data_IF_384345875076
#
_entry.id   IF_384345875076
#
_cell.length_a   1.000
_cell.length_b   1.000
_cell.length_c   1.000
_cell.angle_alpha   90.00
_cell.angle_beta   90.00
_cell.angle_gamma   90.00
#
_symmetry.space_group_name_H-M   'P 1'
#
loop_
_entity.id
_entity.type
_entity.pdbx_description
1 polymer ?
#
# COMPACT_ATOMS: atom_id res chain seq x y z
N UNK A 1 -6.78 -7.58 -29.88
CA UNK A 1 -6.22 -6.46 -28.77
C UNK A 1 -7.58 -7.22 -27.38
N UNK A 2 -7.29 -6.88 -26.53
CA UNK A 2 -8.07 -7.63 -25.64
C UNK A 2 -8.46 -6.28 -24.85
N UNK A 3 -10.28 -5.81 -24.89
CA UNK A 3 -10.83 -4.26 -24.54
C UNK A 3 -10.76 -4.52 -23.32
N UNK A 4 -10.16 -5.45 -22.58
CA UNK A 4 -10.04 -5.08 -21.05
C UNK A 4 -9.20 -4.01 -20.46
N UNK A 5 -8.26 -3.27 -21.62
CA UNK A 5 -7.32 -2.43 -21.15
C UNK A 5 -7.07 -0.86 -22.43
N UNK A 6 -8.52 -0.83 -22.70
CA UNK A 6 -8.78 0.74 -23.76
C UNK A 6 -9.73 1.65 -22.63
N UNK A 7 -9.25 2.57 -23.31
CA UNK A 7 -10.10 3.82 -22.34
C UNK A 7 -9.62 3.79 -21.15
N UNK A 8 -8.41 4.60 -20.61
CA UNK A 8 -8.21 5.06 -19.04
C UNK A 8 -9.24 5.62 -18.62
N UNK A 9 -9.47 5.13 -17.67
CA UNK A 9 -11.25 6.02 -16.70
C UNK A 9 -10.28 6.68 -15.03
N UNK A 10 -10.40 7.30 -14.73
CA UNK A 10 -9.89 8.38 -13.40
C UNK A 10 -10.63 9.16 -13.25
N UNK A 11 -11.26 9.19 -11.71
CA UNK A 11 -11.30 10.32 -11.04
C UNK A 11 -10.87 10.44 -9.62
N UNK A 12 -9.97 12.06 -9.03
CA UNK A 12 -9.45 12.22 -8.10
C UNK A 12 -10.84 12.72 -7.55
N UNK A 13 -11.11 13.14 -5.94
CA UNK A 13 -11.84 13.73 -5.74
C UNK A 13 -11.29 14.09 -4.33
N UNK A 14 -11.35 15.29 -3.67
CA UNK A 14 -11.00 16.24 -2.72
C UNK A 14 -11.98 16.61 -1.89
N UNK A 15 -12.29 16.21 -0.40
CA UNK A 15 -12.51 17.05 0.72
C UNK A 15 -12.07 17.74 0.84
N UNK A 16 -12.57 19.01 1.12
CA UNK A 16 -11.82 20.03 1.90
C UNK A 16 -12.78 20.61 3.22
N UNK A 17 -11.62 20.71 4.19
CA UNK A 17 -12.30 21.08 5.60
C UNK A 17 -13.75 22.39 5.71
N UNK A 18 -13.88 22.84 4.70
CA UNK A 18 -14.66 23.99 4.57
C UNK A 18 -16.05 23.11 4.12
N UNK A 19 -16.24 21.92 3.91
CA UNK A 19 -17.62 20.79 3.14
C UNK A 19 -17.53 21.24 1.85
N UNK A 20 -16.49 21.66 0.58
CA UNK A 20 -16.52 21.94 -0.23
C UNK A 20 -16.00 20.21 -0.87
N UNK A 21 -16.23 20.04 -2.53
CA UNK A 21 -15.89 18.75 -2.76
C UNK A 21 -14.92 19.28 -4.29
N UNK A 22 -13.91 19.10 -4.44
CA UNK A 22 -13.62 19.05 -5.80
C UNK A 22 -13.34 17.68 -6.11
N UNK A 23 -13.80 17.86 -7.90
CA UNK A 23 -13.56 16.67 -8.16
C UNK A 23 -12.87 16.82 -10.04
N UNK A 24 -12.24 16.13 -10.19
CA UNK A 24 -11.90 15.79 -11.54
C UNK A 24 -11.11 14.42 -11.86
N UNK A 25 -12.22 14.60 -13.38
CA UNK A 25 -11.65 12.64 -13.46
C UNK A 25 -12.24 13.06 -15.07
N UNK A 26 -12.24 11.50 -15.81
CA UNK A 26 -12.91 11.31 -17.13
C UNK A 26 -14.19 10.44 -17.05
N UNK A 27 -14.63 10.59 -16.36
CA UNK A 27 -15.78 9.28 -16.12
C UNK A 27 -16.57 9.80 -16.69
N UNK A 28 -16.92 10.91 -17.21
CA UNK A 28 -18.04 11.19 -18.13
C UNK A 28 -19.32 12.39 -18.03
N UNK A 29 -18.90 12.69 -16.66
CA UNK A 29 -19.83 13.69 -16.13
C UNK A 29 -19.35 15.08 -15.95
N UNK A 30 -18.36 15.74 -16.57
CA UNK A 30 -17.31 16.77 -17.09
C UNK A 30 -17.76 16.79 -18.70
N UNK A 31 -17.86 17.76 -19.47
CA UNK A 31 -17.94 18.01 -21.08
C UNK A 31 -16.47 18.79 -21.30
N UNK A 32 -15.56 18.85 -20.21
CA UNK A 32 -14.52 20.15 -20.02
C UNK A 32 -13.62 18.76 -20.04
N UNK A 33 -12.74 19.01 -20.81
CA UNK A 33 -10.94 18.37 -20.55
C UNK A 33 -10.74 18.46 -19.32
N UNK A 34 -10.63 16.94 -18.93
CA UNK A 34 -10.08 17.42 -17.39
C UNK A 34 -8.40 17.85 -17.37
N UNK A 35 -8.11 18.54 -16.26
CA UNK A 35 -6.98 19.49 -15.62
C UNK A 35 -5.84 17.34 -16.12
N UNK A 36 -4.38 18.03 -16.47
CA UNK A 36 -3.46 17.20 -16.37
C UNK A 36 -3.65 16.46 -14.81
N UNK A 37 -3.21 15.44 -14.51
CA UNK A 37 -3.36 15.07 -13.32
C UNK A 37 -2.14 13.92 -13.29
N UNK A 38 -0.74 13.52 -12.14
CA UNK A 38 0.14 12.73 -12.22
C UNK A 38 -0.27 11.91 -10.92
N UNK A 39 -0.27 10.91 -11.24
CA UNK A 39 -0.09 10.16 -9.25
C UNK A 39 0.90 9.17 -9.03
N UNK A 40 1.50 8.80 -8.10
CA UNK A 40 2.36 8.05 -7.45
C UNK A 40 1.74 7.24 -6.20
N UNK A 41 0.99 6.36 -6.42
CA UNK A 41 0.50 5.62 -4.96
C UNK A 41 1.09 4.20 -4.90
N UNK A 42 1.72 4.30 -3.47
CA UNK A 42 2.54 3.31 -3.06
C UNK A 42 2.01 2.95 -1.88
N UNK A 43 2.02 1.36 -2.36
CA UNK A 43 2.43 0.45 -1.14
C UNK A 43 3.36 -0.46 -0.97
N UNK A 44 4.34 -0.16 -0.26
CA UNK A 44 5.38 -0.81 -0.50
C UNK A 44 5.70 -2.13 0.62
N UNK A 45 4.39 -2.70 0.96
CA UNK A 45 3.86 -4.05 1.36
C UNK A 45 3.90 -3.64 2.85
N UNK A 46 5.00 -4.75 3.69
CA UNK A 46 5.23 -4.39 5.17
C UNK A 46 5.50 -4.04 5.79
N UNK A 47 6.50 -2.55 5.35
CA UNK A 47 7.19 -1.48 6.13
C UNK A 47 6.63 -0.58 5.75
N UNK A 48 5.91 0.05 6.77
CA UNK A 48 5.87 1.22 7.33
C UNK A 48 5.17 2.00 6.95
N UNK A 49 5.31 3.61 6.90
CA UNK A 49 4.11 4.75 6.27
C UNK A 49 5.09 4.72 4.94
N UNK A 50 4.24 5.21 3.94
CA UNK A 50 4.22 5.79 3.03
C UNK A 50 3.71 7.04 2.24
N UNK A 51 4.17 7.98 1.90
CA UNK A 51 3.54 9.00 0.99
C UNK A 51 2.46 8.20 -0.74
N UNK A 52 1.75 8.83 -0.87
CA UNK A 52 1.18 8.84 -2.13
C UNK A 52 1.46 10.41 -2.39
N UNK A 53 1.69 10.43 -3.85
CA UNK A 53 1.84 11.74 -4.59
C UNK A 53 0.69 11.82 -5.40
N UNK A 54 -0.16 12.88 -5.52
CA UNK A 54 -0.87 13.54 -6.69
C UNK A 54 -0.50 14.79 -6.85
N UNK A 55 -0.07 15.03 -8.59
CA UNK A 55 0.39 16.05 -9.31
C UNK A 55 -1.15 16.98 -9.64
N UNK A 56 -1.22 17.77 -9.73
CA UNK A 56 -2.70 18.62 -10.50
C UNK A 56 -2.12 20.04 -10.69
N UNK A 57 -2.33 20.51 -12.33
CA UNK A 57 -1.50 20.88 -13.05
C UNK A 57 -2.70 22.03 -13.36
N UNK A 58 -2.29 23.26 -13.27
CA UNK A 58 -3.87 24.66 -13.01
C UNK A 58 -4.80 24.61 -12.94
N UNK A 59 -4.83 24.27 -11.61
CA UNK A 59 -6.03 24.14 -10.77
C UNK A 59 -6.38 26.00 -10.65
N UNK A 60 -7.16 26.06 -9.86
CA UNK A 60 -8.11 27.70 -9.93
C UNK A 60 -7.30 27.87 -8.67
N UNK A 61 -7.16 29.40 -8.55
CA UNK A 61 -6.84 29.91 -7.17
C UNK A 61 -7.19 29.50 -6.27
N UNK A 62 -8.83 29.60 -6.23
CA UNK A 62 -9.65 29.12 -5.48
C UNK A 62 -9.33 27.95 -4.38
N UNK A 63 -9.55 26.70 -5.47
CA UNK A 63 -9.45 25.78 -5.33
C UNK A 63 -8.18 25.22 -4.39
N UNK A 64 -6.74 25.71 -5.25
CA UNK A 64 -5.52 25.55 -4.35
C UNK A 64 -5.63 26.30 -2.91
N UNK A 65 -6.38 27.57 -2.81
CA UNK A 65 -6.60 27.54 -1.24
C UNK A 65 -7.32 26.67 -0.38
N UNK A 66 -8.56 26.29 -0.98
CA UNK A 66 -9.21 25.06 -0.38
C UNK A 66 -8.18 23.81 -0.25
N UNK A 67 -7.31 23.40 -0.81
CA UNK A 67 -6.88 22.20 -0.76
C UNK A 67 -5.83 22.36 0.51
N UNK A 68 -5.03 23.38 0.37
CA UNK A 68 -3.83 23.64 1.42
C UNK A 68 -4.28 23.94 2.46
N UNK A 69 -5.19 24.15 2.81
CA UNK A 69 -6.05 23.54 4.35
C UNK A 69 -5.44 22.11 4.82
N UNK A 70 -4.87 22.28 6.38
CA UNK A 70 -4.78 20.58 6.65
C UNK A 70 -5.77 19.96 6.56
N UNK A 71 -5.96 18.68 5.93
CA UNK A 71 -6.70 17.82 6.61
C UNK A 71 -7.64 17.14 5.34
N UNK A 72 -7.44 18.19 4.36
CA UNK A 72 -8.35 17.63 3.15
C UNK A 72 -8.78 15.43 2.97
N UNK A 73 -9.32 15.20 2.94
CA UNK A 73 -8.96 13.88 2.20
C UNK A 73 -9.35 13.60 1.40
N UNK A 74 -8.91 12.78 0.52
CA UNK A 74 -8.54 12.18 -0.51
C UNK A 74 -8.72 10.74 -0.95
N UNK A 75 -9.53 10.77 -2.43
CA UNK A 75 -10.25 9.58 -3.13
C UNK A 75 -9.53 9.60 -4.43
N UNK A 76 -9.06 8.45 -4.94
CA UNK A 76 -8.76 8.06 -6.35
C UNK A 76 -8.43 6.98 -6.52
N UNK A 77 -9.73 6.96 -8.13
CA UNK A 77 -10.31 5.98 -8.39
C UNK A 77 -9.35 5.74 -10.25
N UNK A 78 -8.79 4.45 -10.41
CA UNK A 78 -8.43 4.47 -11.94
C UNK A 78 -8.59 2.94 -12.31
N UNK A 79 -8.52 3.05 -13.91
CA UNK A 79 -8.52 1.90 -14.64
C UNK A 79 -8.77 2.19 -15.71
N UNK A 80 -9.31 1.57 -16.31
CA UNK A 80 -10.05 0.90 -18.03
C UNK A 80 -11.65 1.29 -18.27
N UNK A 81 -12.41 1.68 -19.06
CA UNK A 81 -13.37 1.68 -19.05
C UNK A 81 -14.11 0.56 -19.47
N UNK A 82 -13.76 -0.60 -20.42
CA UNK A 82 -13.91 -1.52 -20.49
C UNK A 82 -13.21 -2.93 -19.18
N UNK A 83 -12.42 -2.21 -18.48
CA UNK A 83 -11.94 -3.31 -17.21
C UNK A 83 -12.05 -2.87 -16.10
N UNK A 84 -10.85 -3.31 -15.45
CA UNK A 84 -10.84 -2.72 -14.10
C UNK A 84 -10.78 -1.64 -14.07
N UNK A 85 -11.82 -1.26 -13.26
CA UNK A 85 -11.62 0.00 -12.48
C UNK A 85 -12.06 0.18 -10.94
N UNK A 86 -11.14 0.72 -10.07
CA UNK A 86 -12.02 0.65 -8.68
C UNK A 86 -10.63 1.97 -8.09
N UNK A 87 -10.85 2.08 -6.65
CA UNK A 87 -10.29 2.70 -5.97
C UNK A 87 -8.85 1.74 -5.50
N UNK A 88 -7.77 2.96 -5.74
CA UNK A 88 -6.18 2.64 -5.77
C UNK A 88 -5.96 3.55 -4.48
N UNK A 89 -6.24 4.44 -4.07
CA UNK A 89 -6.46 5.60 -2.62
C UNK A 89 -7.26 5.92 -2.21
N UNK A 90 -7.26 5.58 -0.79
CA UNK A 90 -8.11 6.82 0.11
C UNK A 90 -7.44 7.28 0.97
N UNK A 91 -7.20 8.32 1.29
CA UNK A 91 -6.24 9.27 2.47
C UNK A 91 -6.61 10.57 2.84
N UNK A 92 -5.39 11.34 3.65
CA UNK A 92 -5.85 12.05 3.83
C UNK A 92 -4.55 13.31 3.24
N UNK A 93 -4.42 14.30 2.76
CA UNK A 93 -3.65 15.58 2.73
C UNK A 93 -2.57 15.41 3.55
N UNK A 94 -1.49 15.03 3.44
CA UNK A 94 -0.67 15.55 4.98
C UNK A 94 0.32 16.87 4.55
N UNK A 95 0.50 17.14 3.77
CA UNK A 95 1.58 18.23 3.09
C UNK A 95 1.08 19.15 1.67
N UNK A 96 0.26 19.76 1.34
CA UNK A 96 0.56 20.43 -0.05
C UNK A 96 1.57 21.19 -0.32
N UNK A 97 2.36 21.49 -1.49
CA UNK A 97 3.24 22.01 -2.43
C UNK A 97 2.52 22.95 -3.67
N UNK A 98 2.64 23.71 -4.18
CA UNK A 98 2.62 24.77 -4.97
C UNK A 98 3.88 25.43 -5.04
N UNK A 99 4.29 24.58 -6.55
CA UNK A 99 5.01 24.92 -7.60
C UNK A 99 4.73 25.61 -8.89
N UNK A 100 5.87 26.46 -9.13
CA UNK A 100 5.53 27.13 -10.17
C UNK A 100 6.65 26.69 -11.48
N UNK A 101 5.95 25.65 -12.68
CA UNK A 101 6.56 24.90 -13.79
C UNK A 101 6.40 26.08 -14.98
N UNK A 102 7.82 26.24 -15.31
CA UNK A 102 8.10 27.21 -16.53
C UNK A 102 7.52 28.74 -16.22
N UNK A 103 6.84 29.62 -16.87
CA UNK A 103 5.93 30.96 -16.74
C UNK A 103 4.50 31.03 -16.64
N UNK A 104 3.99 30.13 -16.95
CA UNK A 104 2.80 29.79 -16.95
C UNK A 104 2.28 28.78 -16.05
N UNK A 105 2.89 27.97 -16.26
CA UNK A 105 2.02 26.79 -15.24
C UNK A 105 2.01 26.50 -13.67
N UNK A 106 1.28 26.23 -13.12
CA UNK A 106 1.27 25.81 -11.60
C UNK A 106 1.43 24.32 -11.54
N UNK A 107 1.74 23.77 -10.06
CA UNK A 107 1.68 22.14 -9.85
C UNK A 107 1.21 22.32 -8.12
N UNK A 108 0.16 22.17 -8.18
CA UNK A 108 -0.48 21.44 -6.71
C UNK A 108 0.18 20.05 -6.50
N UNK A 109 1.27 19.86 -5.65
CA UNK A 109 1.44 18.50 -5.44
C UNK A 109 0.77 18.13 -4.03
N UNK A 110 0.34 17.26 -3.76
CA UNK A 110 -0.34 16.78 -2.66
C UNK A 110 0.72 15.64 -2.08
N UNK A 111 0.69 15.83 -1.09
CA UNK A 111 1.82 14.37 -0.33
C UNK A 111 0.64 13.62 0.38
N UNK A 112 -0.23 12.64 0.29
CA UNK A 112 -1.07 11.82 1.23
C UNK A 112 -0.38 10.72 1.59
N UNK A 113 -1.45 10.60 2.85
CA UNK A 113 -1.51 9.13 3.24
C UNK A 113 -2.43 8.87 3.93
N UNK A 114 -2.33 7.41 4.08
CA UNK A 114 -3.66 6.66 4.42
C UNK A 114 -2.60 6.31 5.87
N UNK A 115 -3.75 5.98 7.20
CA UNK A 115 -3.53 6.25 8.29
C UNK A 115 -3.26 6.80 8.88
N UNK A 116 -3.36 8.05 9.28
CA UNK A 116 -2.64 9.00 9.97
C UNK A 116 -3.29 8.88 11.29
N UNK A 117 -4.40 8.87 11.91
CA UNK A 117 -4.78 8.43 12.74
C UNK A 117 -3.67 7.33 13.75
N UNK A 118 -2.86 6.65 13.61
CA UNK A 118 -1.93 5.48 14.09
C UNK A 118 -0.91 6.15 15.00
N UNK A 119 -0.76 7.68 14.26
CA UNK A 119 0.43 8.22 14.96
C UNK A 119 0.64 9.94 14.88
N UNK A 120 -0.55 10.53 13.63
CA UNK A 120 -0.43 12.21 14.25
C UNK A 120 -1.30 12.00 14.72
N UNK A 121 -1.00 13.51 15.74
CA UNK A 121 -1.79 13.74 16.89
C UNK A 121 -2.71 13.24 17.63
N UNK A 122 -2.17 11.63 17.85
CA UNK A 122 -3.30 10.58 18.76
C UNK A 122 -2.21 9.94 19.82
N UNK A 123 -2.75 9.61 20.84
CA UNK A 123 -1.91 8.78 21.76
C UNK A 123 -3.04 7.70 23.04
N UNK A 124 -2.42 6.65 23.36
CA UNK A 124 -3.13 6.12 24.33
C UNK A 124 -2.72 6.64 25.89
N UNK A 125 -3.71 6.61 26.75
CA UNK A 125 -2.97 6.16 28.21
C UNK A 125 -4.42 4.77 28.71
N UNK A 126 -3.67 4.14 28.46
CA UNK A 126 -4.71 2.79 29.05
C UNK A 126 -3.39 1.76 29.86
N UNK A 127 -4.68 0.96 30.59
CA UNK A 127 -4.05 -0.18 31.83
C UNK A 127 -4.58 -1.55 30.89
N UNK A 128 -3.62 -2.57 31.06
CA UNK A 128 -4.41 -4.12 30.57
C UNK A 128 -4.01 -5.14 31.82
N UNK A 129 -5.07 -5.49 32.31
CA UNK A 129 -4.82 -6.57 33.26
C UNK A 129 -3.95 -7.70 32.78
N UNK A 130 -3.56 -8.58 33.71
CA UNK A 130 -2.74 -9.72 33.47
C UNK A 130 -4.11 -10.77 32.59
N UNK A 131 -3.56 -11.09 31.70
CA UNK A 131 -3.86 -12.84 31.15
C UNK A 131 -4.78 -11.60 29.71
N UNK A 132 -4.35 -10.69 29.28
CA UNK A 132 -4.81 -10.23 28.21
C UNK A 132 -4.02 -10.86 26.88
N UNK A 133 -4.47 -11.17 25.76
CA UNK A 133 -3.57 -11.60 24.52
C UNK A 133 -2.98 -10.89 24.20
N UNK A 134 -2.25 -10.56 22.96
CA UNK A 134 -1.92 -9.66 21.92
C UNK A 134 -2.71 -9.12 21.31
N UNK A 135 -3.77 -9.57 20.63
CA UNK A 135 -4.92 -9.55 19.65
C UNK A 135 -5.74 -8.82 20.41
N UNK A 136 -6.06 -9.23 21.70
CA UNK A 136 -6.87 -8.03 22.39
C UNK A 136 -6.53 -6.53 23.35
N UNK A 137 -5.03 -7.02 23.02
CA UNK A 137 -4.20 -5.47 23.40
C UNK A 137 -4.30 -4.41 22.20
N UNK A 138 -4.21 -4.65 20.73
CA UNK A 138 -4.06 -3.95 20.08
C UNK A 138 -5.29 -3.65 19.62
N UNK A 139 -6.64 -4.82 19.58
CA UNK A 139 -7.82 -3.67 19.60
C UNK A 139 -8.22 -3.01 20.99
N UNK A 140 -7.61 -3.21 21.92
CA UNK A 140 -7.83 -1.95 22.97
C UNK A 140 -7.41 -0.88 22.46
N UNK A 141 -5.81 -0.52 22.46
CA UNK A 141 -4.86 0.23 21.81
C UNK A 141 -6.22 0.94 20.82
N UNK A 142 -6.70 0.13 19.40
CA UNK A 142 -7.03 1.06 19.07
C UNK A 142 -8.69 1.57 18.86
N UNK A 143 -9.50 0.44 19.66
CA UNK A 143 -10.59 1.39 20.58
C UNK A 143 -10.32 2.79 21.64
N UNK A 144 -9.81 2.58 22.14
CA UNK A 144 -9.10 3.53 22.84
C UNK A 144 -8.38 4.69 23.05
N UNK A 145 -7.80 4.87 22.06
CA UNK A 145 -6.71 6.00 21.64
C UNK A 145 -7.75 7.68 21.65
N UNK A 146 -7.21 8.45 21.63
CA UNK A 146 -8.15 9.53 21.87
C UNK A 146 -8.55 9.96 20.13
N UNK A 147 -7.79 9.11 19.43
CA UNK A 147 -8.84 9.45 18.30
C UNK A 147 -8.58 7.72 17.76
N UNK A 148 -10.10 6.98 17.90
CA UNK A 148 -10.22 5.59 17.55
C UNK A 148 -9.53 5.39 16.17
N UNK A 149 -9.31 4.01 16.32
CA UNK A 149 -8.46 3.56 14.82
C UNK A 149 -9.40 2.62 14.44
N UNK A 150 -10.05 2.30 13.22
CA UNK A 150 -10.61 1.37 12.79
C UNK A 150 -9.75 0.16 12.52
N UNK A 151 -10.28 -1.20 13.01
CA UNK A 151 -9.79 -2.25 12.66
C UNK A 151 -10.16 -3.06 11.57
N UNK A 152 -9.81 -3.33 10.91
CA UNK A 152 -10.30 -4.20 9.89
C UNK A 152 -10.01 -5.77 9.84
N UNK A 153 -8.69 -6.45 9.79
CA UNK A 153 -8.47 -8.10 10.76
C UNK A 153 -6.79 -7.74 11.24
N UNK A 154 -7.39 -8.74 12.37
CA UNK A 154 -5.82 -9.18 12.81
C UNK A 154 -5.64 -10.40 12.64
N UNK A 155 -4.49 -10.87 11.83
CA UNK A 155 -4.36 -12.46 12.12
C UNK A 155 -4.44 -13.31 13.16
N UNK A 156 -5.21 -14.11 12.74
CA UNK A 156 -5.34 -15.17 14.29
C UNK A 156 -4.00 -15.72 14.89
N UNK A 157 -2.79 -15.93 14.24
CA UNK A 157 -1.50 -16.02 14.48
C UNK A 157 -1.00 -15.37 15.70
N UNK A 158 -1.23 -14.07 15.54
CA UNK A 158 -0.83 -13.41 16.60
C UNK A 158 -0.83 -13.95 18.40
N UNK A 159 0.17 -13.99 18.66
CA UNK A 159 0.63 -15.03 20.04
C UNK A 159 -0.65 -15.09 20.47
N UNK A 160 -1.35 -16.54 20.79
CA UNK A 160 -2.16 -17.17 21.38
C UNK A 160 -1.98 -16.79 22.96
N UNK A 161 -1.09 -17.15 23.16
CA UNK A 161 -0.11 -16.90 25.15
C UNK A 161 -0.92 -15.37 25.47
N UNK A 162 -1.59 -15.58 26.91
CA UNK A 162 -1.69 -14.66 27.45
C UNK A 162 -0.71 -14.06 28.22
N UNK A 163 -0.54 -12.73 28.09
CA UNK A 163 0.44 -12.44 28.88
C UNK A 163 0.42 -11.95 30.14
N UNK A 164 1.29 -12.67 31.06
CA UNK A 164 0.97 -12.98 32.44
C UNK A 164 1.23 -11.65 33.24
N UNK A 165 1.95 -10.27 32.84
CA UNK A 165 1.63 -9.18 33.38
C UNK A 165 1.07 -8.09 33.03
N UNK A 166 0.13 -7.37 34.00
CA UNK A 166 -0.49 -5.95 33.93
C UNK A 166 0.46 -5.32 32.43
N UNK A 167 -0.19 -4.56 31.78
CA UNK A 167 0.84 -3.50 30.46
C UNK A 167 0.06 -2.59 31.31
N UNK A 168 0.68 -1.04 31.84
CA UNK A 168 0.42 0.26 31.28
C UNK A 168 0.55 0.94 30.46
N UNK A 169 -0.14 1.61 29.58
CA UNK A 169 0.57 2.03 28.12
C UNK A 169 0.48 3.92 28.37
N UNK A 170 1.09 4.73 27.80
CA UNK A 170 1.38 5.48 27.37
C UNK A 170 1.88 6.52 26.54
N UNK A 171 1.77 6.11 25.10
CA UNK A 171 2.25 6.38 24.00
C UNK A 171 1.20 6.61 23.02
N UNK A 172 2.00 7.19 21.40
CA UNK A 172 1.21 7.14 20.57
C UNK A 172 1.25 5.56 20.22
N UNK A 173 -0.44 5.68 19.65
CA UNK A 173 -1.20 3.88 19.45
C UNK A 173 0.28 3.10 18.27
N UNK A 174 0.91 3.67 17.70
CA UNK A 174 1.82 3.10 16.45
C UNK A 174 2.98 2.53 17.37
N UNK A 175 3.61 2.90 18.59
CA UNK A 175 4.49 2.34 18.87
C UNK A 175 4.24 0.54 19.67
N UNK A 176 3.34 0.79 20.69
CA UNK A 176 2.99 -0.48 21.12
C UNK A 176 2.37 -1.51 20.35
N UNK A 177 1.66 -1.13 19.05
CA UNK A 177 0.93 -1.92 17.68
C UNK A 177 2.12 -2.76 17.48
N UNK A 178 3.65 -1.99 17.00
CA UNK A 178 4.56 -2.21 16.13
C UNK A 178 5.42 -2.73 17.12
N UNK A 179 5.35 -3.10 18.28
CA UNK A 179 6.13 -3.87 19.47
C UNK A 179 5.24 -4.81 19.54
N UNK A 180 4.19 -4.94 19.77
CA UNK A 180 3.89 -6.49 19.44
C UNK A 180 3.31 -7.21 17.81
N UNK A 181 3.56 -6.76 17.03
CA UNK A 181 4.34 -7.14 15.62
C UNK A 181 5.50 -7.29 15.41
N UNK A 182 6.23 -6.47 16.06
CA UNK A 182 7.75 -7.15 15.85
C UNK A 182 7.58 -8.32 16.93
N UNK A 183 7.40 -8.38 17.56
CA UNK A 183 7.73 -9.81 18.60
C UNK A 183 7.13 -11.14 17.91
N UNK A 184 6.39 -10.77 16.61
CA UNK A 184 5.48 -12.00 15.96
C UNK A 184 6.49 -11.80 14.67
N UNK A 185 7.43 -12.55 14.10
CA UNK A 185 8.38 -12.61 12.97
C UNK A 185 7.57 -12.23 11.89
N UNK A 186 6.90 -13.11 11.02
CA UNK A 186 6.05 -12.48 10.28
C UNK A 186 4.49 -11.95 10.06
N UNK A 187 4.58 -11.54 11.07
CA UNK A 187 3.42 -10.71 11.33
C UNK A 187 3.84 -8.95 10.80
N UNK A 188 2.51 -8.79 10.31
CA UNK A 188 2.94 -7.52 9.58
C UNK A 188 1.90 -6.31 9.71
N UNK A 189 2.30 -4.84 10.09
CA UNK A 189 0.96 -4.09 10.08
C UNK A 189 1.03 -3.03 8.71
N UNK A 190 0.24 -2.81 8.37
CA UNK A 190 -0.21 -1.73 7.15
C UNK A 190 -1.73 -1.29 7.46
N UNK A 191 -1.89 0.00 6.97
CA UNK A 191 -2.88 0.84 6.94
C UNK A 191 -3.45 0.57 5.54
N UNK A 192 -4.99 0.25 5.55
CA UNK A 192 -5.75 0.78 4.20
C UNK A 192 -7.10 1.08 4.76
N UNK A 193 -7.03 2.18 4.03
CA UNK A 193 -8.76 2.76 3.41
C UNK A 193 -9.14 3.17 4.62
N UNK A 194 -7.85 3.66 5.85
CA UNK A 194 -7.94 4.25 6.93
C UNK A 194 -8.07 3.26 8.10
N UNK A 195 -7.90 1.72 7.64
CA UNK A 195 -8.42 0.99 8.52
C UNK A 195 -6.90 -0.02 9.33
N UNK A 196 -7.09 -0.59 10.14
CA UNK A 196 -5.37 -1.27 10.63
C UNK A 196 -5.51 -2.42 10.08
N UNK A 197 -4.64 -2.84 9.33
CA UNK A 197 -4.60 -4.63 9.26
C UNK A 197 -3.53 -5.28 9.71
N UNK A 198 -3.35 -6.23 10.49
CA UNK A 198 -1.89 -6.95 11.04
C UNK A 198 -2.03 -8.02 10.37
N UNK A 199 -1.18 -8.58 9.43
CA UNK A 199 -1.34 -10.21 8.50
C UNK A 199 0.04 -10.79 8.96
N UNK A 200 -0.60 -12.28 8.66
CA UNK A 200 0.83 -13.07 8.78
C UNK A 200 1.06 -13.45 7.08
N UNK A 201 2.26 -13.22 6.87
CA UNK A 201 2.48 -13.33 5.30
C UNK A 201 2.58 -14.79 5.10
N UNK A 202 2.28 -15.98 5.87
CA UNK A 202 2.46 -17.33 5.67
C UNK A 202 0.92 -17.70 5.48
N UNK A 203 0.33 -16.53 5.82
CA UNK A 203 -1.80 -17.16 5.53
C UNK A 203 -1.70 -17.10 4.18
N UNK A 204 -2.96 -17.93 3.96
CA UNK A 204 -3.45 -18.33 2.79
C UNK A 204 -4.91 -18.28 2.48
N UNK A 205 -5.30 -17.70 1.61
CA UNK A 205 -7.18 -17.95 1.08
C UNK A 205 -7.09 -19.20 0.29
N UNK A 206 -7.08 -20.18 0.64
CA UNK A 206 -7.80 -21.39 -0.51
C UNK A 206 -8.71 -21.16 -1.17
N UNK A 207 -9.84 -20.62 -0.63
CA UNK A 207 -10.96 -20.31 -1.27
C UNK A 207 -11.45 -19.52 -2.69
N UNK A 208 -9.61 -18.61 -2.99
CA UNK A 208 -9.58 -17.79 -4.09
C UNK A 208 -8.40 -18.17 -4.98
N UNK A 209 -8.99 -18.30 -6.28
CA UNK A 209 -8.02 -18.69 -7.62
C UNK A 209 -6.78 -17.56 -7.60
N UNK A 210 -5.83 -17.71 -7.75
CA UNK A 210 -4.52 -16.98 -8.16
C UNK A 210 -4.58 -16.41 -9.51
N UNK A 211 -4.18 -14.67 -9.08
CA UNK A 211 -4.24 -14.11 -10.25
C UNK A 211 -3.63 -14.56 -11.08
N UNK A 212 -3.89 -14.66 -12.54
CA UNK A 212 -3.23 -15.16 -13.46
C UNK A 212 -2.47 -13.69 -14.44
N UNK A 213 -1.45 -13.62 -14.12
CA UNK A 213 -0.20 -12.69 -14.95
C UNK A 213 0.37 -13.19 -16.29
N UNK A 214 0.19 -12.47 -17.26
CA UNK A 214 0.45 -13.09 -18.63
C UNK A 214 0.38 -11.84 -19.46
N UNK A 215 1.17 -11.61 -20.73
CA UNK A 215 1.04 -11.24 -21.51
C UNK A 215 -0.28 -10.68 -22.13
N UNK A 216 -1.44 -11.54 -21.76
CA UNK A 216 -2.72 -11.13 -22.51
C UNK A 216 -3.58 -10.67 -21.17
N UNK A 217 -3.00 -10.47 -19.82
CA UNK A 217 -3.72 -9.84 -18.56
C UNK A 217 -2.90 -8.60 -17.81
N UNK A 218 -2.13 -8.26 -19.43
CA UNK A 218 -1.41 -6.88 -19.18
C UNK A 218 -0.32 -7.00 -18.59
N UNK A 219 0.56 -7.99 -18.39
CA UNK A 219 2.14 -8.17 -18.42
C UNK A 219 2.97 -7.13 -19.21
N UNK A 220 3.99 -5.97 -18.63
CA UNK A 220 4.53 -5.36 -19.05
C UNK A 220 6.23 -5.83 -19.27
N UNK A 221 6.89 -5.57 -20.36
CA UNK A 221 8.28 -5.93 -20.16
C UNK A 221 8.05 -7.59 -19.08
N UNK A 222 9.56 -8.19 -18.95
CA UNK A 222 9.87 -8.97 -18.45
C UNK A 222 9.98 -8.94 -16.88
N UNK A 223 9.03 -10.18 -16.20
CA UNK A 223 9.67 -9.78 -15.03
C UNK A 223 10.80 -10.54 -14.56
N UNK A 224 11.43 -9.31 -13.16
CA UNK A 224 12.71 -9.79 -12.80
C UNK A 224 12.87 -10.37 -11.55
N UNK A 225 13.51 -11.31 -11.34
CA UNK A 225 13.81 -12.57 -10.56
C UNK A 225 14.48 -11.69 -9.14
N UNK A 226 14.63 -11.69 -7.96
CA UNK A 226 14.91 -10.99 -6.65
C UNK A 226 15.19 -11.82 -5.95
N UNK A 227 16.05 -11.96 -5.03
CA UNK A 227 16.61 -12.50 -3.74
C UNK A 227 15.25 -13.49 -3.15
N UNK A 228 14.39 -12.94 -3.38
CA UNK A 228 13.00 -13.16 -2.52
C UNK A 228 11.82 -13.88 -3.17
N UNK A 229 11.78 -13.54 -4.55
CA UNK A 229 10.64 -13.69 -5.11
C UNK A 229 11.19 -13.09 -6.72
N UNK A 230 9.99 -12.44 -7.14
CA UNK A 230 9.74 -11.63 -8.44
C UNK A 230 9.73 -9.78 -8.57
N UNK A 231 10.00 -9.30 -9.13
CA UNK A 231 9.28 -7.80 -9.49
C UNK A 231 8.88 -8.03 -10.48
N UNK A 232 7.52 -7.14 -10.68
CA UNK A 232 7.45 -7.33 -12.33
C UNK A 232 6.53 -6.01 -12.37
N UNK A 233 5.93 -5.65 -13.60
CA UNK A 233 4.96 -4.63 -13.94
C UNK A 233 3.98 -4.94 -14.74
N UNK A 234 2.29 -4.46 -14.53
CA UNK A 234 1.42 -4.58 -15.41
C UNK A 234 0.99 -3.38 -15.67
N UNK A 235 -0.15 -3.68 -16.97
CA UNK A 235 -1.01 -2.19 -16.97
C UNK A 235 -1.81 -2.02 -15.85
N UNK A 236 -2.38 -0.80 -15.40
CA UNK A 236 -2.78 -0.45 -14.22
C UNK A 236 -3.72 -1.70 -13.97
N UNK A 237 -4.05 -1.99 -12.76
CA UNK A 237 -4.65 -2.82 -12.26
C UNK A 237 -5.14 -2.09 -10.67
N UNK A 238 -6.33 -2.12 -10.23
CA UNK A 238 -6.85 -1.88 -8.96
C UNK A 238 -7.27 -3.01 -8.01
N UNK A 239 -7.42 -4.03 -8.82
CA UNK A 239 -7.50 -5.39 -8.14
C UNK A 239 -6.10 -5.90 -7.91
N UNK A 240 -5.25 -5.56 -8.09
CA UNK A 240 -3.75 -6.02 -7.06
C UNK A 240 -3.46 -5.23 -6.46
N UNK A 241 -3.48 -5.57 -5.22
CA UNK A 241 -2.87 -4.36 -3.84
C UNK A 241 -2.75 -5.46 -2.75
N UNK A 242 -2.37 -4.97 -1.56
CA UNK A 242 -1.85 -5.72 -0.61
C UNK A 242 -3.30 -6.33 0.31
N UNK A 243 -3.28 -7.53 0.93
CA UNK A 243 -5.00 -7.80 1.41
C UNK A 243 -4.09 -8.93 2.40
N UNK A 244 -5.63 -8.97 3.26
CA UNK A 244 -5.10 -10.02 4.55
C UNK A 244 -6.05 -11.09 4.50
N UNK A 245 -5.71 -12.29 3.93
CA UNK A 245 -4.31 -12.67 4.15
C UNK A 245 -3.68 -12.11 2.63
N UNK A 246 -2.58 -12.16 2.46
CA UNK A 246 -2.31 -11.83 1.37
C UNK A 246 -2.57 -12.63 -0.50
N UNK A 247 -2.66 -11.24 -1.18
CA UNK A 247 -2.75 -11.88 -2.29
C UNK A 247 -2.21 -12.96 -3.15
N UNK A 248 -2.58 -13.76 -3.57
CA UNK A 248 -1.66 -14.88 -4.62
C UNK A 248 -2.17 -14.63 -6.04
N UNK A 249 -0.74 -14.45 -6.44
CA UNK A 249 -0.40 -14.40 -8.23
C UNK A 249 0.33 -15.49 -8.93
N UNK A 250 0.03 -15.83 -9.49
CA UNK A 250 0.08 -16.67 -11.01
C UNK A 250 1.00 -16.21 -11.94
N UNK A 251 2.55 -15.31 -12.29
CA UNK A 251 3.07 -15.65 -13.38
C UNK A 251 3.61 -15.94 -14.28
N UNK A 252 3.59 -15.59 -15.25
CA UNK A 252 3.97 -16.58 -16.31
C UNK A 252 5.80 -16.59 -16.56
N UNK A 253 6.57 -16.97 -16.30
CA UNK A 253 8.16 -17.18 -15.97
C UNK A 253 8.59 -17.54 -17.11
N UNK A 254 7.65 -18.12 -18.65
CA UNK A 254 8.34 -18.30 -19.61
C UNK A 254 9.07 -17.28 -20.42
N UNK A 255 9.09 -16.21 -20.03
CA UNK A 255 9.87 -14.79 -20.46
C UNK A 255 10.89 -14.27 -19.21
N UNK A 256 10.79 -14.92 -18.15
CA UNK A 256 11.74 -14.58 -16.47
C UNK A 256 13.60 -14.29 -16.99
N UNK A 257 13.87 -12.85 -17.53
CA UNK A 257 15.15 -13.08 -17.60
C UNK A 257 15.79 -12.96 -16.36
N UNK A 258 16.45 -13.86 -15.75
CA UNK A 258 17.35 -13.97 -14.56
C UNK A 258 18.06 -12.97 -14.91
N UNK A 259 17.67 -11.80 -14.61
CA UNK A 259 18.64 -10.49 -13.86
C UNK A 259 18.60 -10.98 -12.59
N UNK A 260 20.17 -11.29 -12.44
CA UNK A 260 21.31 -11.59 -11.34
C UNK A 260 21.30 -10.05 -11.09
N UNK A 261 20.69 -9.59 -9.80
CA UNK A 261 20.87 -8.73 -8.87
C UNK A 261 21.57 -9.20 -8.01
N UNK A 262 22.86 -8.58 -8.33
CA UNK A 262 24.66 -8.66 -7.09
C UNK A 262 24.03 -9.46 -6.35
N UNK A 263 24.36 -11.08 -6.45
CA UNK A 263 24.75 -12.36 -6.17
C UNK A 263 26.04 -11.64 -4.68
N UNK A 264 24.92 -11.49 -3.13
CA UNK A 264 25.61 -11.16 -2.12
C UNK A 264 26.75 -12.09 -1.82
N UNK A 265 27.74 -11.31 -1.79
CA UNK A 265 29.17 -12.65 -1.91
C UNK A 265 29.19 -13.41 -0.81
N UNK A 266 28.74 -14.87 -1.18
CA UNK A 266 28.87 -16.12 -0.07
C UNK A 266 27.58 -16.77 0.27
N UNK A 267 26.77 -16.30 -0.79
CA UNK A 267 24.91 -16.43 -0.98
C UNK A 267 24.53 -17.22 -1.64
N UNK A 268 24.06 -18.67 -2.16
CA UNK A 268 23.71 -19.04 -3.13
C UNK A 268 22.88 -18.26 -3.50
N UNK A 269 22.30 -18.44 -5.30
CA UNK A 269 21.16 -17.47 -5.51
C UNK A 269 20.45 -18.32 -5.64
N UNK A 270 19.10 -17.64 -4.81
CA UNK A 270 17.71 -18.63 -5.00
C UNK A 270 17.32 -19.20 -5.96
N UNK A 271 16.95 -20.21 -6.04
CA UNK A 271 16.26 -21.09 -7.31
C UNK A 271 15.31 -20.56 -7.45
N UNK A 272 15.20 -20.27 -8.88
CA UNK A 272 13.50 -19.25 -9.14
C UNK A 272 12.35 -20.54 -8.91
N UNK A 273 11.59 -20.13 -8.26
CA UNK A 273 10.43 -20.87 -7.98
C UNK A 273 9.75 -21.04 -9.33
N UNK A 274 10.13 -22.28 -9.90
CA UNK A 274 9.46 -22.54 -11.19
C UNK A 274 8.06 -22.52 -10.83
N UNK A 275 7.10 -22.73 -10.20
CA UNK A 275 5.99 -22.82 -10.19
C UNK A 275 5.12 -21.35 -10.62
N UNK A 276 6.02 -20.51 -10.62
CA UNK A 276 5.05 -19.55 -10.42
C UNK A 276 4.36 -18.44 -9.66
N UNK A 277 4.11 -18.97 -8.60
CA UNK A 277 3.17 -18.64 -7.67
C UNK A 277 4.08 -17.60 -6.78
N UNK A 278 3.26 -16.57 -6.56
CA UNK A 278 4.10 -15.48 -5.57
C UNK A 278 2.47 -14.79 -4.86
N UNK A 279 3.51 -14.40 -3.66
CA UNK A 279 2.36 -13.48 -2.71
C UNK A 279 2.70 -11.77 -2.91
N UNK A 280 1.70 -11.01 -2.88
CA UNK A 280 1.86 -9.82 -3.54
C UNK A 280 2.15 -9.04 -2.17
N UNK A 281 3.75 -8.74 -2.00
CA UNK A 281 4.06 -8.10 -0.87
C UNK A 281 4.47 -6.27 -1.19
N UNK A 282 4.20 -6.15 -2.34
CA UNK A 282 4.48 -4.45 -2.25
C UNK A 282 3.66 -4.15 -3.51
N UNK A 283 2.96 -2.99 -3.82
CA UNK A 283 2.07 -2.39 -4.99
C UNK A 283 2.69 -0.70 -5.23
N UNK A 284 3.10 -0.82 -6.29
CA UNK A 284 2.75 1.15 -6.77
C UNK A 284 1.89 1.01 -7.91
N UNK A 285 0.81 1.98 -7.76
CA UNK A 285 0.32 2.26 -8.94
C UNK A 285 0.56 3.45 -9.31
N UNK A 286 1.20 3.70 -10.51
CA UNK A 286 1.59 5.03 -10.52
C UNK A 286 1.10 5.26 -12.40
N UNK A 287 0.78 6.70 -13.18
CA UNK A 287 0.93 7.13 -14.27
C UNK A 287 0.33 8.62 -14.26
N UNK A 288 0.15 8.99 -15.47
CA UNK A 288 0.09 10.41 -15.92
C UNK A 288 -0.91 10.15 -16.82
N UNK A 289 -1.58 11.50 -16.70
CA UNK A 289 -3.72 11.28 -17.08
C UNK A 289 -3.38 11.74 -18.61
N UNK A 290 -2.46 12.76 -19.17
CA UNK A 290 -1.90 12.81 -20.40
C UNK A 290 -0.97 12.34 -21.22
N UNK A 291 -0.20 11.34 -20.45
CA UNK A 291 1.38 10.62 -20.62
C UNK A 291 1.01 9.57 -21.09
N UNK A 292 2.15 8.36 -21.09
CA UNK A 292 2.18 7.10 -21.07
C UNK A 292 1.70 6.48 -20.24
N UNK A 293 2.30 6.99 -19.08
CA UNK A 293 2.72 5.97 -18.07
C UNK A 293 1.09 5.94 -17.40
N UNK A 294 0.82 4.04 -17.23
CA UNK A 294 -0.64 3.94 -16.72
C UNK A 294 -0.25 2.18 -16.12
N UNK A 295 0.57 1.85 -14.97
CA UNK A 295 0.95 0.61 -14.65
C UNK A 295 0.62 0.65 -13.03
N UNK A 296 1.07 -0.65 -12.53
CA UNK A 296 1.17 -1.32 -11.28
C UNK A 296 2.45 -1.92 -11.21
N UNK A 297 3.19 -1.40 -10.76
CA UNK A 297 4.87 -2.35 -10.35
C UNK A 297 4.68 -3.25 -8.88
N UNK A 298 4.31 -4.27 -9.05
CA UNK A 298 4.35 -5.42 -7.94
C UNK A 298 5.54 -6.08 -7.46
N UNK A 299 5.62 -6.28 -6.35
CA UNK A 299 6.72 -7.13 -5.61
C UNK A 299 6.18 -8.61 -5.12
N UNK A 300 6.58 -9.37 -5.54
CA UNK A 300 5.83 -10.78 -4.95
C UNK A 300 7.14 -11.88 -4.80
N UNK A 301 6.95 -12.28 -3.19
CA UNK A 301 7.53 -13.14 -2.51
C UNK A 301 6.94 -14.76 -3.16
N UNK A 302 8.16 -15.45 -3.57
CA UNK A 302 7.93 -16.97 -3.54
C UNK A 302 7.09 -17.36 -2.32
N UNK A 303 6.13 -18.52 -3.00
CA UNK A 303 5.11 -19.16 -2.30
C UNK A 303 5.77 -20.71 -1.52
N UNK A 304 6.68 -21.18 -2.47
CA UNK A 304 7.50 -22.66 -2.08
C UNK A 304 8.63 -22.55 -0.70
N UNK A 305 8.51 -20.89 -0.41
CA UNK A 305 8.79 -21.63 1.24
C UNK A 305 10.39 -21.38 1.72
N UNK A 306 11.18 -21.40 0.87
CA UNK A 306 12.42 -21.18 0.76
C UNK A 306 12.98 -19.47 0.78
N UNK A 307 11.85 -18.71 1.31
CA UNK A 307 12.37 -17.61 1.90
C UNK A 307 12.96 -17.79 3.37
N UNK A 308 14.55 -17.49 3.34
CA UNK A 308 15.44 -17.73 4.80
C UNK A 308 14.38 -17.26 5.39
N UNK A 309 13.76 -18.09 6.88
CA UNK A 309 13.40 -17.10 8.02
C UNK A 309 13.90 -15.70 8.72
N UNK A 310 15.17 -15.57 7.94
CA UNK A 310 15.52 -14.43 8.04
C UNK A 310 15.69 -13.30 7.62
N UNK A 311 14.42 -13.17 6.60
CA UNK A 311 14.43 -12.43 4.94
C UNK A 311 13.61 -11.47 5.14
N UNK A 312 12.49 -11.93 6.26
CA UNK A 312 11.30 -11.37 6.43
C UNK A 312 11.39 -9.93 7.30
N UNK A 313 12.79 -9.76 7.90
CA UNK A 313 13.05 -8.45 8.49
C UNK A 313 14.17 -7.93 7.80
N UNK A 314 13.89 -6.63 7.74
CA UNK A 314 14.67 -5.70 7.15
C UNK A 314 16.10 -6.06 7.28
N UNK A 315 16.90 -5.75 6.67
CA UNK A 315 18.70 -5.46 7.21
C UNK A 315 18.32 -4.71 8.31
N UNK A 316 18.13 -3.54 8.07
CA UNK A 316 18.58 -2.44 8.94
C UNK A 316 17.80 -2.69 10.88
N UNK A 317 16.94 -3.78 10.66
CA UNK A 317 16.27 -4.32 11.68
C UNK A 317 16.82 -5.36 12.01
N UNK A 318 17.58 -6.32 11.30
CA UNK A 318 18.66 -7.32 12.02
C UNK A 318 19.55 -6.80 13.19
N UNK A 319 20.26 -5.76 13.05
CA UNK A 319 21.31 -5.21 13.66
C UNK A 319 20.74 -4.39 15.18
N UNK A 320 19.52 -4.48 15.30
CA UNK A 320 19.03 -4.21 16.60
C UNK A 320 18.76 -5.05 17.90
N UNK A 321 18.97 -6.23 17.62
CA UNK A 321 18.68 -7.88 17.91
C UNK A 321 19.99 -8.39 18.66
N UNK A 322 21.04 -7.57 18.31
CA UNK A 322 22.75 -8.41 18.29
C UNK A 322 23.47 -7.49 18.91
N UNK A 323 22.69 -6.82 20.11
CA UNK A 323 23.46 -5.84 21.12
C UNK A 323 22.62 -6.35 22.46
#
# INVERSE_FOLDING_TARGET
MNKAYYGRKWLLQVACNDGSVLEIGEDGISEETPLKVTFDVNYPGYQGWYFSEFNIWNLTSDWQQKIIGEGSEIWFYAGYKEGNYGLLFSGKVFQPFLTREGVVNYKLTLMCMDGDRLFKDNFISTNMPAGYTESQLVNAIAAQAFTPIPVNKITERLAPSQLVRKSTIFASPDVPIREVVRNNIDSYLYMREGKLNIVDVNESDSSQEPLGINSKTGLVGTPQQTDFGINFRVLLNPVIGITNPPMEVKVDLSKVNIAMQRAVLGRPVSVVDQTGWFKVGGVRHFGDSRGNEWYTDVTGYALSGKTPANLTVPLYLQRASSN
#
